data_IF_836109157306
#
_entry.id   IF_836109157306
#
_cell.length_a   1.000
_cell.length_b   1.000
_cell.length_c   1.000
_cell.angle_alpha   90.00
_cell.angle_beta   90.00
_cell.angle_gamma   90.00
#
_symmetry.space_group_name_H-M   'P 1'
#
loop_
_entity.id
_entity.type
_entity.pdbx_description
1 polymer ?
#
# COMPACT_ATOMS: atom_id res chain seq x y z
N UNK A 1 -13.74 37.53 -2.70
CA UNK A 1 -14.98 36.59 -2.55
C UNK A 1 -14.70 35.25 -2.02
N UNK A 2 -15.48 36.01 -0.30
CA UNK A 2 -14.87 35.14 0.75
C UNK A 2 -15.79 33.87 0.58
N UNK A 3 -16.34 32.85 0.24
CA UNK A 3 -17.21 31.81 0.76
C UNK A 3 -17.05 31.33 1.83
N UNK A 4 -17.95 32.14 2.86
CA UNK A 4 -18.33 31.43 4.26
C UNK A 4 -18.44 30.05 3.94
N UNK A 5 -18.08 29.01 3.31
CA UNK A 5 -18.49 27.24 3.73
C UNK A 5 -19.26 26.92 5.22
N UNK A 6 -20.75 26.88 5.16
CA UNK A 6 -21.22 26.48 5.90
C UNK A 6 -20.70 25.52 6.17
N UNK A 7 -19.91 24.91 7.43
CA UNK A 7 -19.56 23.62 7.33
C UNK A 7 -20.98 23.00 8.23
N UNK A 8 -21.68 22.48 7.12
CA UNK A 8 -22.98 22.11 7.81
C UNK A 8 -22.27 20.59 9.47
N UNK A 9 -23.72 20.42 9.90
CA UNK A 9 -23.22 19.63 11.48
C UNK A 9 -23.43 18.23 10.83
N UNK A 10 -22.20 17.43 10.71
CA UNK A 10 -22.05 16.32 10.54
C UNK A 10 -23.07 15.39 11.14
N UNK A 11 -23.60 14.73 9.96
CA UNK A 11 -24.90 13.76 10.45
C UNK A 11 -24.69 12.43 9.94
N UNK A 12 -23.71 11.89 9.46
CA UNK A 12 -23.23 10.58 9.18
C UNK A 12 -21.54 10.49 9.18
N UNK A 13 -21.38 9.52 9.57
CA UNK A 13 -19.90 8.94 9.17
C UNK A 13 -19.55 7.84 8.31
N UNK A 14 -19.02 8.27 7.22
CA UNK A 14 -18.58 7.42 6.17
C UNK A 14 -17.22 6.37 6.78
N UNK A 15 -17.37 5.03 6.84
CA UNK A 15 -16.50 4.25 7.57
C UNK A 15 -15.77 3.41 6.19
N UNK A 16 -14.46 3.58 6.32
CA UNK A 16 -13.62 2.62 5.34
C UNK A 16 -12.81 1.70 5.78
N UNK A 17 -12.88 0.19 5.50
CA UNK A 17 -11.67 -0.68 6.23
C UNK A 17 -11.51 -0.67 4.52
N UNK A 18 -9.74 -0.98 4.76
CA UNK A 18 -9.19 -1.85 3.33
C UNK A 18 -8.53 -2.78 4.10
N UNK A 19 -8.62 -4.04 2.87
CA UNK A 19 -8.84 -5.51 3.46
C UNK A 19 -7.55 -5.64 2.78
N UNK A 20 -7.30 -5.54 1.70
CA UNK A 20 -6.12 -5.80 0.75
C UNK A 20 -6.05 -5.04 -0.07
N UNK A 21 -4.42 -5.10 -0.91
CA UNK A 21 -4.39 -4.03 -2.26
C UNK A 21 -3.50 -5.45 -2.75
N UNK A 22 -3.96 -5.41 -4.01
CA UNK A 22 -3.15 -6.52 -5.00
C UNK A 22 -2.86 -5.41 -6.34
N UNK A 23 -1.72 -6.94 -7.17
CA UNK A 23 -1.35 -6.17 -8.49
C UNK A 23 -0.93 -5.04 -8.53
N UNK A 24 -0.17 -4.55 -7.85
CA UNK A 24 0.33 -3.06 -7.63
C UNK A 24 1.65 -3.62 -8.00
N UNK A 25 2.25 -2.41 -9.29
CA UNK A 25 3.72 -2.05 -9.71
C UNK A 25 4.77 -2.95 -8.70
N UNK A 26 5.76 -3.67 -9.01
CA UNK A 26 6.92 -3.53 -7.82
C UNK A 26 8.12 -2.27 -7.93
N UNK A 27 7.88 -1.97 -8.97
CA UNK A 27 8.71 -0.65 -9.22
C UNK A 27 7.66 0.71 -9.91
N UNK A 28 8.38 2.14 -9.58
CA UNK A 28 8.22 2.98 -10.32
C UNK A 28 7.10 3.90 -9.77
N UNK A 29 6.72 3.24 -8.57
CA UNK A 29 5.40 4.18 -7.12
C UNK A 29 5.49 4.81 -6.39
N UNK A 30 7.25 4.94 -6.20
CA UNK A 30 7.81 5.39 -5.28
C UNK A 30 7.33 4.89 -3.51
N UNK A 31 7.24 3.67 -3.54
CA UNK A 31 6.61 2.80 -2.20
C UNK A 31 7.65 3.47 -0.86
N UNK A 32 6.50 3.35 0.21
CA UNK A 32 5.52 3.30 1.00
C UNK A 32 4.15 4.04 0.27
N UNK A 33 2.60 3.48 0.32
CA UNK A 33 1.94 4.49 0.34
C UNK A 33 1.12 4.53 0.99
N UNK A 34 0.28 5.53 1.20
CA UNK A 34 -0.86 5.82 1.32
C UNK A 34 -1.83 5.87 1.06
N UNK A 35 -3.16 5.97 1.62
CA UNK A 35 -4.41 5.68 1.35
C UNK A 35 -5.05 7.18 1.89
N UNK A 36 -5.16 8.03 0.77
CA UNK A 36 -6.37 9.51 1.36
C UNK A 36 -8.24 8.96 0.87
N UNK A 37 -9.08 9.23 1.77
CA UNK A 37 -10.24 9.27 1.46
C UNK A 37 -10.69 10.63 1.34
N UNK A 38 -11.44 11.15 0.52
CA UNK A 38 -12.02 12.26 0.10
C UNK A 38 -13.49 12.72 0.20
N UNK A 39 -14.21 13.66 -0.31
CA UNK A 39 -15.61 13.71 -0.87
C UNK A 39 -15.30 14.44 -2.11
N UNK A 40 -15.98 13.98 -2.97
CA UNK A 40 -15.72 15.01 -4.61
C UNK A 40 -16.44 16.12 -4.16
N UNK A 41 -16.15 17.38 -4.90
CA UNK A 41 -16.69 18.42 -4.57
C UNK A 41 -16.48 19.09 -3.11
N UNK A 42 -15.66 18.66 -2.02
CA UNK A 42 -15.40 18.70 -0.84
C UNK A 42 -13.75 18.96 -0.61
N UNK A 43 -12.82 19.74 -0.44
CA UNK A 43 -11.44 19.11 -0.63
C UNK A 43 -10.76 19.48 0.87
N UNK A 44 -11.76 20.16 1.46
CA UNK A 44 -11.52 20.11 3.28
C UNK A 44 -11.75 18.90 3.89
N UNK A 45 -12.58 17.72 3.09
CA UNK A 45 -13.04 16.64 3.89
C UNK A 45 -12.40 15.31 2.98
N UNK A 46 -10.99 15.42 4.13
CA UNK A 46 -9.83 14.29 3.84
C UNK A 46 -9.54 13.88 4.79
N UNK A 47 -9.41 12.44 4.89
CA UNK A 47 -8.72 11.46 5.29
C UNK A 47 -7.54 10.99 5.19
N UNK A 48 -6.50 10.32 5.75
CA UNK A 48 -5.18 9.61 5.06
C UNK A 48 -5.03 8.93 6.35
N UNK A 49 -4.55 7.70 5.58
CA UNK A 49 -4.40 6.72 6.73
C UNK A 49 -3.21 6.79 7.06
N UNK A 50 -2.47 6.52 8.58
CA UNK A 50 -1.09 6.82 8.81
C UNK A 50 -0.16 6.50 7.83
N UNK A 51 1.42 7.26 8.37
CA UNK A 51 2.29 6.41 7.41
C UNK A 51 2.98 4.62 7.78
N UNK A 52 2.90 4.15 6.68
CA UNK A 52 2.62 2.58 6.52
C UNK A 52 3.94 2.30 7.67
N UNK A 53 4.27 1.54 8.61
CA UNK A 53 5.19 1.17 9.45
C UNK A 53 6.09 0.45 8.74
N UNK A 54 7.37 1.25 8.69
CA UNK A 54 8.84 0.81 8.27
C UNK A 54 9.08 -0.71 9.18
N UNK A 55 8.58 -1.38 8.51
CA UNK A 55 8.85 -3.39 8.82
C UNK A 55 10.39 -3.08 9.19
N UNK A 56 10.39 -3.31 10.38
CA UNK A 56 11.74 -3.65 11.21
C UNK A 56 12.41 -4.81 10.45
N UNK A 57 13.29 -4.89 9.54
CA UNK A 57 14.33 -6.19 8.82
C UNK A 57 15.21 -6.16 10.10
N UNK A 58 15.28 -7.38 10.78
CA UNK A 58 16.97 -7.29 10.81
C UNK A 58 18.00 -7.35 9.86
N UNK A 59 18.91 -6.53 10.21
CA UNK A 59 19.91 -6.07 8.92
C UNK A 59 20.58 -7.64 8.97
N UNK A 60 20.58 -8.70 7.60
CA UNK A 60 21.14 -9.07 7.03
C UNK A 60 22.49 -9.31 7.64
N UNK A 61 23.13 -10.37 8.22
CA UNK A 61 24.52 -10.50 8.59
C UNK A 61 25.21 -11.07 7.83
N UNK A 62 26.33 -10.86 7.58
CA UNK A 62 27.70 -11.52 6.73
C UNK A 62 27.49 -12.90 7.23
N UNK A 63 27.31 -13.37 7.63
CA UNK A 63 27.24 -15.17 8.53
C UNK A 63 25.77 -15.72 7.82
N UNK A 64 24.98 -14.69 8.05
CA UNK A 64 23.75 -15.41 7.25
C UNK A 64 23.58 -15.34 5.28
N UNK A 65 24.68 -14.62 4.66
CA UNK A 65 24.52 -14.53 3.40
C UNK A 65 25.87 -15.32 2.80
N UNK A 66 26.38 -16.01 3.72
CA UNK A 66 27.54 -17.33 3.63
C UNK A 66 26.69 -18.56 3.66
N UNK A 67 26.03 -18.59 4.90
CA UNK A 67 24.98 -19.64 5.34
C UNK A 67 24.19 -19.94 3.47
N UNK A 68 23.60 -18.82 3.13
CA UNK A 68 22.87 -19.10 1.84
C UNK A 68 23.38 -19.55 0.81
N UNK A 69 24.79 -18.68 0.76
CA UNK A 69 25.46 -19.22 -0.32
C UNK A 69 26.18 -20.48 -0.55
N UNK A 70 26.51 -21.37 0.73
CA UNK A 70 26.50 -23.02 1.20
C UNK A 70 25.38 -23.35 0.93
N UNK A 71 24.41 -23.13 1.44
CA UNK A 71 22.99 -23.69 0.88
C UNK A 71 23.13 -24.28 -0.84
N UNK A 72 23.25 -22.90 -1.72
CA UNK A 72 23.18 -22.89 -2.65
C UNK A 72 24.27 -23.75 -3.36
N UNK A 73 25.75 -23.65 -2.93
CA UNK A 73 26.27 -24.65 -3.44
C UNK A 73 26.40 -26.07 -2.79
N UNK A 74 25.68 -26.39 -2.18
CA UNK A 74 25.57 -27.84 -1.71
C UNK A 74 23.88 -28.49 -2.50
N UNK A 75 23.86 -27.33 -3.81
CA UNK A 75 22.34 -27.79 -4.94
C UNK A 75 21.23 -27.52 -4.07
N UNK A 76 20.85 -26.90 -3.37
CA UNK A 76 19.43 -26.60 -2.54
C UNK A 76 18.94 -25.61 -3.55
N UNK A 77 17.18 -26.20 -4.12
CA UNK A 77 16.66 -25.48 -5.25
C UNK A 77 16.68 -23.94 -4.13
N UNK A 78 17.26 -22.96 -5.37
CA UNK A 78 16.87 -21.54 -5.18
C UNK A 78 15.49 -20.90 -5.29
N UNK A 79 14.54 -21.51 -5.43
CA UNK A 79 13.40 -21.19 -5.34
C UNK A 79 13.13 -21.38 -3.44
N UNK A 80 13.64 -22.58 -3.08
CA UNK A 80 12.97 -22.60 -1.47
C UNK A 80 14.14 -21.89 -0.61
N UNK A 81 15.09 -21.35 -1.07
CA UNK A 81 16.36 -20.63 -0.54
C UNK A 81 15.59 -18.97 -0.68
N UNK A 82 15.03 -18.61 -1.78
CA UNK A 82 14.30 -17.64 -2.05
C UNK A 82 12.93 -17.32 -0.85
N UNK A 83 12.11 -18.28 -1.35
CA UNK A 83 11.14 -18.25 0.14
C UNK A 83 11.36 -17.97 1.32
N UNK A 84 11.98 -19.43 1.66
CA UNK A 84 12.55 -18.81 3.11
C UNK A 84 13.45 -17.23 3.16
N UNK A 85 13.67 -16.73 2.62
CA UNK A 85 14.59 -15.73 3.08
C UNK A 85 13.40 -14.58 2.39
N UNK A 86 12.33 -14.58 1.72
CA UNK A 86 11.44 -13.25 1.34
C UNK A 86 11.80 -12.41 0.26
N UNK A 87 12.81 -13.13 -0.57
CA UNK A 87 13.42 -12.49 -1.68
C UNK A 87 12.87 -13.02 -2.97
N UNK A 88 13.27 -12.29 -3.93
CA UNK A 88 13.67 -12.94 -5.54
C UNK A 88 14.85 -13.58 -5.70
N UNK A 89 13.60 -15.35 -6.66
CA UNK A 89 14.45 -15.73 -7.10
C UNK A 89 15.92 -16.09 -7.37
N UNK A 90 15.74 -14.80 -8.88
CA UNK A 90 16.84 -13.77 -9.53
C UNK A 90 18.28 -13.97 -9.15
N UNK A 91 18.21 -12.90 -7.54
CA UNK A 91 19.12 -12.51 -6.90
C UNK A 91 19.60 -13.82 -6.59
N UNK A 92 18.76 -15.01 -5.62
CA UNK A 92 20.07 -16.13 -5.28
C UNK A 92 20.46 -17.03 -6.55
N UNK A 93 19.99 -16.67 -7.41
CA UNK A 93 19.94 -17.35 -9.09
C UNK A 93 21.74 -16.33 -9.02
N UNK A 94 21.52 -15.46 -9.09
CA UNK A 94 22.75 -14.22 -8.89
C UNK A 94 23.72 -14.21 -7.68
N UNK A 95 23.42 -15.01 -6.84
CA UNK A 95 24.39 -15.40 -5.39
C UNK A 95 24.93 -16.19 -5.65
N UNK A 96 24.67 -17.54 -6.12
CA UNK A 96 24.65 -18.67 -6.25
C UNK A 96 25.57 -18.72 -7.35
N UNK A 97 26.09 -18.01 -8.11
CA UNK A 97 27.14 -17.73 -9.73
C UNK A 97 28.14 -17.23 -8.50
N UNK A 98 28.50 -16.58 -7.23
CA UNK A 98 29.36 -15.65 -6.57
C UNK A 98 29.64 -16.49 -5.80
N UNK A 99 31.54 -16.67 -6.20
CA UNK A 99 32.04 -16.74 -5.12
C UNK A 99 32.35 -16.21 -4.07
N UNK A 100 31.42 -16.62 -2.87
CA UNK A 100 31.86 -15.76 -1.71
C UNK A 100 32.80 -16.54 -0.73
N UNK A 101 33.20 -17.76 -0.98
CA UNK A 101 34.31 -18.57 0.05
C UNK A 101 35.11 -17.77 0.31
N UNK A 102 35.63 -16.72 0.18
CA UNK A 102 37.14 -15.71 0.08
C UNK A 102 36.70 -14.50 0.17
N UNK A 103 35.57 -13.95 -0.39
CA UNK A 103 35.24 -12.61 -0.35
C UNK A 103 35.36 -11.74 0.77
N UNK A 104 35.88 -10.62 0.38
CA UNK A 104 36.11 -9.35 1.42
C UNK A 104 34.74 -9.06 1.75
N UNK A 105 35.15 -8.60 3.52
CA UNK A 105 33.78 -7.72 3.90
C UNK A 105 33.01 -6.47 2.51
N UNK A 106 33.64 -5.75 1.83
CA UNK A 106 33.00 -4.85 1.28
C UNK A 106 31.82 -6.23 -0.28
N UNK A 107 32.39 -6.65 -0.48
CA UNK A 107 31.71 -7.46 -1.25
C UNK A 107 30.60 -8.12 -0.69
N UNK A 108 30.87 -8.47 0.16
CA UNK A 108 29.31 -9.14 1.08
C UNK A 108 28.37 -8.27 1.71
N UNK A 109 28.97 -6.37 2.21
CA UNK A 109 28.36 -5.99 2.11
C UNK A 109 27.38 -5.62 1.21
N UNK A 110 27.90 -5.25 -0.22
CA UNK A 110 26.78 -4.78 -1.35
C UNK A 110 26.28 -5.97 -1.34
N UNK A 111 26.46 -7.21 -1.70
CA UNK A 111 25.40 -8.16 -1.52
C UNK A 111 23.87 -8.33 -0.75
N UNK A 112 24.77 -8.16 0.54
CA UNK A 112 23.80 -7.81 1.91
C UNK A 112 22.60 -6.43 1.77
N UNK A 113 23.04 -5.36 0.96
CA UNK A 113 22.14 -4.25 0.10
C UNK A 113 21.80 -4.44 -0.92
N UNK A 114 21.88 -5.46 -1.69
CA UNK A 114 20.83 -5.59 -2.89
C UNK A 114 19.96 -6.64 -2.36
N UNK A 115 20.66 -7.67 -1.49
CA UNK A 115 19.03 -8.39 -0.89
C UNK A 115 18.01 -7.29 0.06
N UNK A 116 18.74 -6.60 0.93
CA UNK A 116 18.03 -5.50 1.59
C UNK A 116 16.88 -5.23 1.29
N UNK A 117 17.21 -4.40 -0.02
CA UNK A 117 16.78 -3.48 -1.49
C UNK A 117 15.73 -4.39 -1.95
N UNK A 118 15.78 -5.80 -2.57
CA UNK A 118 14.77 -6.57 -2.91
C UNK A 118 13.61 -6.68 -2.02
N UNK A 119 14.16 -7.10 -0.84
CA UNK A 119 13.07 -7.34 0.32
C UNK A 119 12.26 -6.35 0.85
N UNK A 120 12.74 -5.17 0.81
CA UNK A 120 12.19 -3.81 1.11
C UNK A 120 11.29 -3.32 -0.55
N UNK A 121 11.98 -4.17 -1.76
CA UNK A 121 10.85 -3.60 -3.04
C UNK A 121 9.66 -4.70 -2.85
N UNK A 122 9.87 -6.14 -2.31
CA UNK A 122 9.00 -6.93 -2.25
C UNK A 122 7.76 -6.44 -1.49
N UNK A 123 8.74 -6.18 -0.34
CA UNK A 123 7.76 -5.84 1.04
C UNK A 123 6.74 -4.52 0.81
N UNK A 124 7.28 -3.61 0.10
CA UNK A 124 6.60 -2.39 -0.05
C UNK A 124 5.63 -2.73 -1.28
N UNK A 125 5.84 -3.57 -2.31
CA UNK A 125 4.59 -3.93 -3.03
C UNK A 125 3.37 -4.29 -2.13
N UNK A 126 3.48 -5.24 -1.33
CA UNK A 126 3.01 -6.24 0.02
C UNK A 126 2.34 -5.29 1.22
N UNK A 127 2.57 -3.66 1.01
CA UNK A 127 1.94 -2.97 2.47
C UNK A 127 1.57 -1.84 2.45
N UNK A 128 0.02 -1.45 2.43
CA UNK A 128 -0.24 -0.46 2.80
C UNK A 128 -1.50 -0.52 3.81
N UNK A 129 -1.04 -0.90 5.16
CA UNK A 129 -2.25 -0.61 6.04
C UNK A 129 -3.48 -1.30 6.43
N UNK A 130 -3.56 -2.17 5.83
CA UNK A 130 -4.68 -3.49 5.64
C UNK A 130 -5.34 -3.16 7.04
N UNK A 131 -5.44 -2.70 8.31
CA UNK A 131 -6.33 -2.96 9.44
C UNK A 131 -6.95 -1.73 10.24
N UNK A 132 -6.45 -0.32 9.28
CA UNK A 132 -7.04 1.00 9.49
C UNK A 132 -8.08 1.46 8.89
N UNK A 133 -9.25 1.61 9.67
CA UNK A 133 -10.70 1.90 9.76
C UNK A 133 -10.58 3.51 9.47
N UNK A 134 -10.51 3.85 8.56
CA UNK A 134 -10.84 5.35 8.53
C UNK A 134 -12.63 5.80 8.60
N UNK A 135 -12.38 6.70 9.26
CA UNK A 135 -13.66 7.15 9.49
C UNK A 135 -13.75 8.60 9.39
N UNK A 136 -14.54 9.09 8.45
CA UNK A 136 -15.03 10.28 7.65
C UNK A 136 -15.87 11.19 8.30
N UNK A 137 -16.56 12.25 8.59
CA UNK A 137 -17.67 12.43 8.89
C UNK A 137 -18.30 13.20 7.88
N UNK A 138 -19.54 13.41 8.03
CA UNK A 138 -20.13 13.72 6.47
C UNK A 138 -21.38 14.54 6.99
N UNK A 139 -21.82 15.75 6.02
CA UNK A 139 -23.20 16.18 6.25
C UNK A 139 -24.30 15.47 6.43
N UNK A 140 -24.03 14.86 4.81
CA UNK A 140 -25.37 14.44 3.99
C UNK A 140 -25.06 12.71 3.03
N UNK A 141 -26.26 12.47 2.59
CA UNK A 141 -26.37 11.15 2.55
C UNK A 141 -26.08 11.39 1.05
N UNK A 142 -25.15 10.31 -0.19
CA UNK A 142 -25.59 10.84 -1.12
C UNK A 142 -24.60 11.70 -2.42
N UNK A 143 -23.21 10.76 -2.05
CA UNK A 143 -21.98 11.80 -2.61
C UNK A 143 -20.97 10.63 -3.00
N UNK A 144 -19.76 11.23 -3.35
CA UNK A 144 -19.07 10.17 -4.68
C UNK A 144 -17.76 10.54 -3.41
N UNK A 145 -17.26 9.00 -2.76
CA UNK A 145 -15.90 9.11 -2.41
C UNK A 145 -15.13 8.58 -3.07
N UNK A 146 -13.97 9.49 -3.20
CA UNK A 146 -12.08 9.60 -4.20
C UNK A 146 -11.61 8.71 -3.04
N UNK A 147 -10.73 7.45 -3.43
CA UNK A 147 -9.88 7.15 -2.99
C UNK A 147 -8.79 7.46 -3.88
N UNK A 148 -7.51 7.81 -3.18
CA UNK A 148 -6.79 8.05 -3.48
C UNK A 148 -5.12 7.40 -2.77
N UNK A 149 -4.55 6.60 -4.14
CA UNK A 149 -3.28 6.09 -3.45
C UNK A 149 -2.08 7.10 -3.48
N UNK A 150 -1.61 7.47 -2.49
CA UNK A 150 -0.86 8.55 -2.66
C UNK A 150 1.03 7.77 -2.00
N UNK A 151 1.98 8.47 -3.18
CA UNK A 151 3.14 7.94 -2.87
C UNK A 151 3.75 8.61 -1.40
N UNK A 152 4.44 8.01 -0.43
CA UNK A 152 5.29 8.59 0.46
C UNK A 152 6.40 9.57 0.46
N UNK A 153 6.39 9.84 -0.51
CA UNK A 153 7.65 10.89 -1.04
C UNK A 153 7.44 12.13 -0.49
N UNK A 154 8.95 12.88 -0.38
CA UNK A 154 8.22 14.37 0.35
C UNK A 154 7.22 15.01 -0.40
N UNK A 155 7.21 14.81 -1.47
CA UNK A 155 5.66 15.91 -1.66
C UNK A 155 4.62 14.40 -2.53
N UNK A 156 4.23 14.18 -1.87
CA UNK A 156 2.90 13.00 -1.85
C UNK A 156 2.44 13.64 -3.11
N UNK A 157 1.76 12.43 -4.24
CA UNK A 157 1.44 12.77 -5.27
C UNK A 157 0.40 11.28 -5.43
N UNK A 158 -1.18 11.72 -5.94
CA UNK A 158 -1.85 10.26 -6.13
C UNK A 158 -0.99 9.52 -7.33
N UNK A 159 -0.65 8.20 -7.09
CA UNK A 159 0.16 7.37 -8.15
C UNK A 159 -1.64 6.67 -8.80
N UNK A 160 -2.92 6.30 -7.86
CA UNK A 160 -4.07 5.81 -8.55
C UNK A 160 -4.98 6.57 -7.52
N UNK A 161 -6.34 5.85 -8.14
CA UNK A 161 -7.56 6.39 -7.82
C UNK A 161 -8.67 5.38 -7.66
N UNK A 162 -9.54 5.47 -7.25
CA UNK A 162 -10.93 5.03 -7.97
C UNK A 162 -12.18 5.96 -6.88
N UNK A 163 -13.53 6.29 -8.17
CA UNK A 163 -14.77 6.58 -7.10
C UNK A 163 -15.32 5.26 -7.01
N UNK A 164 -16.22 6.29 -5.75
CA UNK A 164 -17.27 5.12 -4.86
C UNK A 164 -18.47 5.59 -4.28
N UNK A 165 -19.92 5.64 -5.00
CA UNK A 165 -20.63 6.06 -5.16
C UNK A 165 -21.76 5.76 -3.76
N UNK A 166 -21.36 6.60 -2.47
CA UNK A 166 -22.11 6.37 -1.46
C UNK A 166 -23.63 6.91 -1.15
N UNK A 167 -24.10 6.38 -0.11
CA UNK A 167 -25.73 6.69 0.46
C UNK A 167 -26.38 5.77 -0.71
N UNK A 168 -26.41 5.43 -1.90
CA UNK A 168 -27.43 4.38 -2.47
C UNK A 168 -27.75 3.37 -1.86
N UNK A 169 -26.50 2.80 -1.17
CA UNK A 169 -26.93 1.67 -0.20
C UNK A 169 -25.74 1.92 0.85
N UNK A 170 -26.31 1.52 2.51
CA UNK A 170 -25.33 2.11 3.43
C UNK A 170 -24.19 1.09 3.39
N UNK A 171 -24.32 0.16 2.68
CA UNK A 171 -22.87 -0.50 2.49
C UNK A 171 -22.15 -0.70 1.26
N UNK A 172 -20.63 -0.77 0.57
CA UNK A 172 -20.25 -1.50 -0.54
C UNK A 172 -19.61 -1.71 -0.66
N UNK A 173 -19.22 -3.46 -1.06
CA UNK A 173 -17.48 -3.91 -1.07
C UNK A 173 -16.80 -3.91 -2.17
N UNK A 174 -15.66 -3.96 -1.84
CA UNK A 174 -14.58 -3.99 -3.72
C UNK A 174 -14.94 -5.41 -4.13
N UNK A 175 -13.97 -5.95 -4.84
CA UNK A 175 -12.84 -4.72 -5.04
C UNK A 175 -12.80 -3.77 -6.24
N UNK A 176 -12.12 -2.47 -6.12
CA UNK A 176 -12.27 -1.79 -6.85
C UNK A 176 -10.83 -1.48 -7.66
N UNK A 177 -11.04 -1.22 -8.80
CA UNK A 177 -9.78 -1.18 -10.05
C UNK A 177 -9.18 0.46 -9.35
N UNK A 178 -7.61 -0.17 -9.53
CA UNK A 178 -7.39 1.16 -9.02
C UNK A 178 -7.09 2.48 -10.75
N UNK A 179 -7.42 3.05 -10.94
CA UNK A 179 -7.11 3.91 -12.18
C UNK A 179 -5.46 4.67 -12.10
N UNK A 180 -4.78 4.50 -12.79
CA UNK A 180 -3.71 5.36 -12.89
C UNK A 180 -4.27 6.97 -12.52
N UNK A 181 -3.31 7.50 -11.75
CA UNK A 181 -3.84 9.12 -11.82
C UNK A 181 -3.70 10.29 -12.80
N UNK A 182 -2.24 10.08 -13.72
CA UNK A 182 -2.12 10.66 -14.89
C UNK A 182 -3.11 10.31 -16.36
N UNK A 183 -3.23 9.09 -16.33
CA UNK A 183 -3.78 7.80 -17.88
C UNK A 183 -5.01 7.59 -17.49
N UNK A 184 -5.50 8.17 -16.60
CA UNK A 184 -7.03 7.34 -16.36
C UNK A 184 -7.36 5.73 -16.58
N UNK A 185 -5.82 4.80 -16.78
CA UNK A 185 -6.24 3.45 -17.36
C UNK A 185 -6.25 2.97 -16.01
N UNK A 186 -6.39 1.23 -16.23
CA UNK A 186 -6.33 0.46 -14.90
C UNK A 186 -4.72 0.38 -14.63
N UNK A 187 -4.43 0.85 -13.38
CA UNK A 187 -2.73 0.27 -13.16
C UNK A 187 -2.95 -1.13 -13.20
N UNK A 188 -1.27 -1.46 -13.46
CA UNK A 188 -1.18 -2.79 -13.71
C UNK A 188 0.35 -3.36 -13.56
N UNK A 189 0.69 -4.24 -13.12
CA UNK A 189 1.64 -4.59 -12.85
C UNK A 189 2.36 -5.64 -13.99
N UNK A 190 1.05 -5.98 -15.32
CA UNK A 190 2.13 -6.69 -16.66
C UNK A 190 0.37 -6.84 -16.99
N UNK A 191 0.40 -7.58 -17.90
CA UNK A 191 -0.35 -7.79 -19.16
C UNK A 191 -1.67 -8.56 -18.20
N UNK A 192 -2.71 -8.44 -18.09
CA UNK A 192 -4.15 -9.06 -17.34
C UNK A 192 -4.04 -9.10 -15.90
N UNK A 193 -2.36 -8.19 -15.67
CA UNK A 193 -3.13 -8.14 -13.81
C UNK A 193 -3.35 -6.35 -13.52
N UNK A 194 -4.28 -5.96 -13.14
CA UNK A 194 -4.78 -4.89 -12.87
C UNK A 194 -4.45 -4.68 -11.07
N UNK A 195 -3.42 -3.43 -10.52
CA UNK A 195 -4.40 -3.31 -9.41
C UNK A 195 -5.55 -3.38 -8.90
N UNK A 196 -5.95 -3.66 -8.07
CA UNK A 196 -7.08 -3.98 -6.77
C UNK A 196 -6.86 -3.42 -5.62
N UNK A 197 -7.84 -2.37 -4.65
CA UNK A 197 -8.07 -2.51 -3.31
C UNK A 197 -9.06 -2.79 -3.02
N UNK A 198 -9.29 -4.12 -2.34
CA UNK A 198 -10.23 -4.86 -1.42
C UNK A 198 -10.64 -4.06 0.24
N UNK A 199 -11.68 -4.00 0.06
CA UNK A 199 -12.33 -3.00 1.49
C UNK A 199 -14.21 -3.50 1.78
N UNK A 200 -14.15 -2.05 2.29
CA UNK A 200 -15.59 -2.20 2.38
C UNK A 200 -15.88 -0.65 2.97
N UNK A 201 -17.04 -0.26 2.18
CA UNK A 201 -17.47 0.82 2.63
C UNK A 201 -18.35 1.10 3.31
N UNK A 202 -18.99 1.49 4.91
CA UNK A 202 -19.91 1.52 5.70
C UNK A 202 -20.82 3.00 6.16
N UNK A 203 -21.68 3.43 5.93
CA UNK A 203 -22.30 4.83 5.91
C UNK A 203 -23.41 4.84 7.50
N UNK A 204 -22.70 5.05 8.34
CA UNK A 204 -23.45 5.34 9.94
C UNK A 204 -24.12 6.33 10.13
N UNK A 205 -25.93 6.40 10.48
CA UNK A 205 -26.47 7.63 10.73
C UNK A 205 -25.56 8.36 12.06
N UNK A 206 -25.27 9.61 12.86
CA UNK A 206 -25.31 10.05 13.66
C UNK A 206 -26.28 10.38 14.49
N UNK A 207 -26.82 9.34 15.35
CA UNK A 207 -27.76 9.75 16.27
C UNK A 207 -27.79 11.47 16.83
N UNK A 208 -29.41 12.13 16.46
CA UNK A 208 -29.02 13.72 17.12
C UNK A 208 -29.08 12.97 18.54
N UNK A 209 -28.16 13.70 19.48
CA UNK A 209 -28.03 13.67 21.16
C UNK A 209 -29.45 14.26 21.22
N UNK A 210 -30.53 13.67 21.89
CA UNK A 210 -31.75 13.93 22.36
C UNK A 210 -31.13 15.04 22.95
N UNK A 211 -31.55 16.35 23.13
CA UNK A 211 -31.80 17.38 23.88
C UNK A 211 -32.83 17.18 25.20
N UNK A 212 -32.65 16.30 26.06
CA UNK A 212 -33.22 15.86 27.15
C UNK A 212 -33.77 17.16 27.90
N UNK A 213 -35.09 17.32 27.13
CA UNK A 213 -36.07 18.88 27.91
C UNK A 213 -36.12 17.96 29.14
#
# INVERSE_FOLDING_TARGET
NDTNVELGFNRYVLVFKIDECTGLPESGLDAPYTVKLSIEGSPERTLSTAKAWPKYFPSMTTEELRRITKLAGAGTQSQVIAEVMGVDEGIIKALAKENLAGADDKKCAEWIKKIEADRRARETSNNPQFEEVLRLPVPERGFTAKVELMSSAKKPVAIGHFDVQIGITDSVDGPWVIQDAKTGQPLSQGPGIEAKLHGHFKLFGLARSGTLQ
#
